data_IF_764049194503
#
_entry.id   IF_764049194503
#
_cell.length_a   1.000
_cell.length_b   1.000
_cell.length_c   1.000
_cell.angle_alpha   90.00
_cell.angle_beta   90.00
_cell.angle_gamma   90.00
#
_symmetry.space_group_name_H-M   'P 1'
#
loop_
_entity.id
_entity.type
_entity.pdbx_description
1 polymer ?
#
# COMPACT_ATOMS: atom_id res chain seq x y z
N UNK A 1 -0.80 -22.63 0.66
CA UNK A 1 -0.23 -22.10 2.11
C UNK A 1 0.20 -22.24 3.35
N UNK A 2 1.57 -21.66 4.00
CA UNK A 2 1.07 -22.45 5.24
C UNK A 2 0.76 -21.50 5.96
N UNK A 3 0.50 -22.44 7.36
CA UNK A 3 0.08 -21.65 8.77
C UNK A 3 1.29 -21.96 9.68
N UNK A 4 2.21 -21.18 9.99
CA UNK A 4 2.80 -20.84 10.60
C UNK A 4 3.02 -20.41 12.03
N UNK A 5 1.91 -19.64 12.01
CA UNK A 5 1.67 -18.93 13.64
C UNK A 5 0.40 -18.93 13.60
N UNK A 6 -0.45 -19.14 14.62
CA UNK A 6 -2.43 -19.56 14.49
C UNK A 6 -2.22 -18.17 14.44
N UNK A 7 -3.14 -18.24 13.31
CA UNK A 7 -3.69 -16.91 12.05
C UNK A 7 -3.03 -15.93 11.80
N UNK A 8 -1.40 -16.71 11.33
CA UNK A 8 -0.73 -16.04 10.16
C UNK A 8 -0.55 -16.94 9.14
N UNK A 9 -0.43 -16.54 7.69
CA UNK A 9 -0.46 -16.90 6.57
C UNK A 9 0.32 -16.79 5.95
N UNK A 10 1.02 -17.52 4.94
CA UNK A 10 2.44 -17.18 3.93
C UNK A 10 1.60 -17.18 2.59
N UNK A 11 1.88 -16.40 1.82
CA UNK A 11 2.14 -16.81 0.22
C UNK A 11 3.44 -16.80 0.06
N UNK A 12 4.10 -17.30 -0.96
CA UNK A 12 5.40 -17.73 -2.05
C UNK A 12 5.14 -17.63 -3.22
N UNK A 13 5.59 -16.89 -3.65
CA UNK A 13 6.05 -16.56 -5.39
C UNK A 13 7.47 -16.95 -5.77
N UNK A 14 7.79 -17.34 -6.65
CA UNK A 14 9.03 -18.18 -6.51
C UNK A 14 10.40 -17.74 -5.34
N UNK A 15 11.12 -16.34 -5.31
CA UNK A 15 11.61 -16.15 -4.27
C UNK A 15 11.07 -15.00 -3.41
N UNK A 16 9.70 -14.73 -3.50
CA UNK A 16 9.25 -13.42 -2.74
C UNK A 16 8.11 -14.48 -1.59
N UNK A 17 7.96 -13.97 -0.47
CA UNK A 17 7.11 -14.57 0.40
C UNK A 17 6.36 -13.02 0.91
N UNK A 18 5.18 -13.07 1.54
CA UNK A 18 4.48 -11.97 1.72
C UNK A 18 3.84 -12.73 3.13
N UNK A 19 3.88 -12.17 4.45
CA UNK A 19 3.06 -13.32 5.88
C UNK A 19 1.75 -12.46 5.89
N UNK A 20 0.46 -12.48 6.10
CA UNK A 20 -0.39 -12.18 6.61
C UNK A 20 -0.91 -12.13 8.12
N UNK A 21 -1.20 -11.35 8.67
CA UNK A 21 -2.08 -11.58 10.01
C UNK A 21 -3.17 -11.16 9.51
N UNK A 22 -4.24 -12.57 9.97
CA UNK A 22 -5.75 -12.55 9.87
C UNK A 22 -5.97 -12.29 11.73
N UNK A 23 -5.45 -12.05 12.29
CA UNK A 23 -5.92 -11.70 13.82
C UNK A 23 -5.48 -10.79 14.08
N UNK A 24 -4.58 -9.41 13.54
CA UNK A 24 -4.55 -8.17 13.41
C UNK A 24 -5.38 -7.49 11.88
N UNK A 25 -6.40 -7.17 11.46
CA UNK A 25 -6.82 -6.72 10.30
C UNK A 25 -6.64 -6.97 9.43
N UNK A 26 -5.95 -8.37 8.87
CA UNK A 26 -5.45 -8.99 7.71
C UNK A 26 -4.07 -8.32 7.31
N UNK A 27 -3.54 -7.64 8.85
CA UNK A 27 -1.94 -6.82 8.15
C UNK A 27 -0.88 -8.04 7.24
N UNK A 28 -0.63 -7.26 6.21
CA UNK A 28 0.66 -7.58 5.57
C UNK A 28 2.11 -7.35 6.66
N UNK A 29 2.29 -8.00 7.61
CA UNK A 29 3.68 -7.59 8.33
C UNK A 29 4.95 -8.19 8.00
N UNK A 30 5.34 -8.59 7.06
CA UNK A 30 6.45 -9.17 5.96
C UNK A 30 5.78 -9.11 4.42
N UNK A 31 7.20 -8.71 3.81
CA UNK A 31 7.57 -8.78 2.39
C UNK A 31 8.70 -9.31 1.96
N UNK A 32 9.15 -10.17 2.10
CA UNK A 32 10.64 -10.48 1.72
C UNK A 32 10.99 -11.07 0.15
N UNK A 33 12.59 -10.81 -0.05
CA UNK A 33 13.13 -11.25 -1.47
C UNK A 33 13.60 -12.54 -0.67
N UNK A 34 13.69 -13.96 -0.86
CA UNK A 34 14.29 -15.03 0.25
C UNK A 34 14.39 -14.94 1.23
N UNK A 35 15.37 -14.64 1.89
CA UNK A 35 15.24 -14.07 3.31
C UNK A 35 15.26 -12.66 4.05
N UNK A 36 15.17 -11.41 2.89
CA UNK A 36 15.79 -9.70 3.01
C UNK A 36 14.23 -9.57 3.27
N UNK A 37 14.11 -8.82 4.29
CA UNK A 37 12.59 -7.97 4.14
C UNK A 37 12.67 -6.65 4.01
N UNK A 38 11.55 -6.29 3.63
CA UNK A 38 11.88 -5.02 2.73
C UNK A 38 10.63 -4.13 3.47
N UNK A 39 9.76 -4.33 3.96
CA UNK A 39 8.94 -3.33 4.88
C UNK A 39 9.27 -3.48 6.00
N UNK A 40 9.24 -2.15 6.84
CA UNK A 40 9.28 -1.65 7.94
C UNK A 40 9.02 -2.99 9.33
N UNK A 41 9.70 -3.36 10.02
CA UNK A 41 9.19 -4.23 11.49
C UNK A 41 9.12 -3.34 12.55
N UNK A 42 9.39 -2.02 12.19
CA UNK A 42 8.77 -1.18 14.02
C UNK A 42 7.33 -1.44 13.49
N UNK A 43 7.38 -1.71 15.68
CA UNK A 43 5.94 -1.58 15.78
C UNK A 43 5.78 -0.50 16.64
N UNK A 44 5.31 0.79 15.98
CA UNK A 44 5.16 1.91 16.70
C UNK A 44 3.54 3.11 16.73
N UNK A 45 3.33 2.96 17.83
CA UNK A 45 2.77 2.01 19.01
C UNK A 45 2.22 0.89 18.42
N UNK A 46 1.36 1.01 17.33
CA UNK A 46 -0.04 0.02 16.89
C UNK A 46 0.83 0.29 15.41
N UNK A 47 0.78 1.19 14.98
CA UNK A 47 1.38 1.44 13.47
C UNK A 47 2.40 0.38 12.91
N UNK A 48 2.19 -0.61 12.52
CA UNK A 48 3.45 -1.44 11.60
C UNK A 48 2.24 -2.42 10.48
N UNK A 49 3.61 -2.84 9.61
CA UNK A 49 3.22 -3.27 8.69
C UNK A 49 2.32 -2.83 7.24
N UNK A 50 1.64 -3.31 6.45
CA UNK A 50 0.70 -2.33 5.53
C UNK A 50 -0.63 -3.09 6.16
N UNK A 51 -1.51 -1.78 5.89
CA UNK A 51 -2.74 -2.04 6.24
C UNK A 51 -3.31 -1.38 5.33
N UNK A 52 -4.78 -1.48 5.45
CA UNK A 52 -5.98 -1.11 4.37
C UNK A 52 -7.18 0.11 5.32
N UNK A 53 -7.01 1.02 4.92
CA UNK A 53 -8.09 1.72 5.57
C UNK A 53 -9.41 1.98 4.70
N UNK A 54 -10.18 2.92 5.04
CA UNK A 54 -11.26 3.35 3.88
C UNK A 54 -11.25 4.93 4.44
N UNK A 55 -11.02 5.63 2.58
CA UNK A 55 -11.12 7.06 2.44
C UNK A 55 -11.78 7.80 2.07
N UNK A 56 -12.41 9.04 2.76
CA UNK A 56 -11.90 9.71 3.45
C UNK A 56 -11.53 9.63 5.09
N UNK A 57 -10.58 10.01 5.38
CA UNK A 57 -10.05 9.64 6.53
C UNK A 57 -11.05 10.72 7.44
N UNK A 58 -11.25 11.58 6.85
CA UNK A 58 -12.06 12.70 7.63
C UNK A 58 -13.61 12.35 8.57
N UNK A 59 -14.00 10.85 7.72
CA UNK A 59 -15.45 9.79 8.40
C UNK A 59 -14.89 9.64 9.50
N UNK A 60 -14.09 8.97 9.95
CA UNK A 60 -13.62 8.14 10.89
C UNK A 60 -12.28 9.05 12.09
N UNK A 61 -11.75 9.85 11.55
CA UNK A 61 -10.40 10.60 12.17
C UNK A 61 -9.57 9.25 12.46
N UNK A 62 -8.74 9.76 13.48
CA UNK A 62 -7.96 9.05 14.35
C UNK A 62 -8.42 8.48 16.07
N UNK A 63 -8.19 7.11 16.28
CA UNK A 63 -7.14 6.10 15.46
C UNK A 63 -8.32 5.80 14.34
N UNK A 64 -7.49 4.58 13.79
CA UNK A 64 -8.01 3.89 12.44
C UNK A 64 -9.13 2.57 13.43
N UNK A 65 -9.98 2.55 12.35
CA UNK A 65 -11.62 1.89 12.64
C UNK A 65 -10.75 0.29 13.26
N UNK A 66 -11.24 0.23 14.42
CA UNK A 66 -10.85 -1.39 14.90
C UNK A 66 -10.66 -2.71 14.31
N UNK A 67 -12.36 -2.64 13.38
CA UNK A 67 -12.56 -3.61 12.93
C UNK A 67 -11.59 -3.77 11.38
N UNK A 68 -11.26 -3.07 10.79
CA UNK A 68 -10.48 -2.93 9.88
C UNK A 68 -9.23 -3.25 10.40
N UNK A 69 -8.47 -2.39 11.25
CA UNK A 69 -7.46 -2.80 11.69
C UNK A 69 -6.09 -3.34 12.41
N UNK A 70 -7.68 -4.06 13.66
CA UNK A 70 -7.01 -4.71 14.87
C UNK A 70 -7.96 -6.16 14.83
N UNK A 71 -8.64 -5.86 14.59
CA UNK A 71 -9.41 -7.05 15.08
C UNK A 71 -9.37 -8.37 14.31
N UNK A 72 -9.57 -9.78 14.52
CA UNK A 72 -9.26 -10.36 13.55
C UNK A 72 -10.17 -10.59 12.60
N UNK A 73 -9.71 -11.41 11.11
CA UNK A 73 -10.63 -11.41 9.83
C UNK A 73 -11.03 -12.64 9.96
N UNK A 74 -11.83 -12.84 9.44
CA UNK A 74 -13.16 -14.39 9.06
C UNK A 74 -11.86 -14.74 7.79
N UNK A 75 -11.18 -16.10 7.96
CA UNK A 75 -10.30 -16.65 6.89
C UNK A 75 -11.30 -17.87 5.64
N UNK A 76 -11.06 -17.88 5.04
CA UNK A 76 -11.57 -18.64 3.65
C UNK A 76 -10.23 -19.01 2.84
N UNK A 77 -9.87 -20.17 2.63
CA UNK A 77 -8.62 -20.63 1.27
C UNK A 77 -9.59 -21.47 0.43
N UNK A 78 -9.57 -20.99 -1.25
CA UNK A 78 -10.37 -21.56 -2.04
C UNK A 78 -9.49 -21.35 -3.49
N UNK A 79 -9.59 -22.13 -4.10
CA UNK A 79 -8.99 -22.29 -5.19
C UNK A 79 -7.18 -21.63 -5.61
N UNK A 80 -6.59 -21.68 -4.18
CA UNK A 80 -5.31 -21.09 -4.31
C UNK A 80 -5.14 -19.20 -4.14
N UNK A 81 -6.56 -18.99 -3.74
CA UNK A 81 -6.76 -17.39 -2.92
C UNK A 81 -7.20 -17.57 -1.70
N UNK A 82 -7.00 -16.54 -0.77
CA UNK A 82 -6.32 -16.70 0.82
C UNK A 82 -7.60 -14.61 0.77
N UNK A 83 -8.71 -15.25 1.26
CA UNK A 83 -9.63 -14.64 1.39
C UNK A 83 -9.82 -14.17 2.79
N UNK A 84 -9.55 -13.08 3.74
CA UNK A 84 -10.13 -12.52 4.90
C UNK A 84 -11.12 -11.77 5.05
N UNK A 85 -12.00 -11.84 5.83
CA UNK A 85 -13.13 -10.47 5.44
C UNK A 85 -13.60 -10.20 7.13
N UNK A 86 -13.42 -8.75 7.35
CA UNK A 86 -13.07 -8.00 8.55
C UNK A 86 -15.31 -8.40 9.09
N UNK A 87 -15.52 -7.87 10.46
CA UNK A 87 -16.49 -7.41 10.81
C UNK A 87 -16.77 -6.34 10.43
N UNK A 88 -18.47 -6.59 10.27
CA UNK A 88 -18.75 -4.58 9.65
C UNK A 88 -18.58 -3.69 10.83
N UNK A 89 -18.06 -2.45 10.63
CA UNK A 89 -18.08 -1.47 11.20
C UNK A 89 -19.53 -0.91 11.87
N UNK A 90 -19.75 -0.76 12.65
CA UNK A 90 -20.93 0.03 12.97
C UNK A 90 -21.66 1.44 12.94
N UNK A 91 -20.67 1.95 13.03
CA UNK A 91 -20.84 3.89 12.80
C UNK A 91 -20.87 4.03 11.05
N UNK A 92 -19.53 2.99 10.09
CA UNK A 92 -19.48 3.19 8.55
C UNK A 92 -20.20 2.13 8.00
N UNK A 93 -20.71 1.40 8.49
CA UNK A 93 -22.01 0.32 7.62
C UNK A 93 -20.91 -0.42 6.39
N UNK A 94 -19.67 -0.46 6.54
CA UNK A 94 -18.56 -1.30 5.66
C UNK A 94 -18.27 -2.44 5.97
N UNK A 95 -17.88 -3.77 5.02
CA UNK A 95 -17.22 -4.32 5.20
C UNK A 95 -15.91 -4.45 4.50
N UNK A 96 -14.70 -4.91 5.08
CA UNK A 96 -13.81 -5.14 4.39
C UNK A 96 -13.37 -6.91 4.40
N UNK A 97 -13.09 -7.12 3.10
CA UNK A 97 -12.69 -8.10 2.25
C UNK A 97 -11.03 -8.09 1.65
N UNK A 98 -10.03 -8.83 1.70
CA UNK A 98 -8.75 -9.32 1.30
C UNK A 98 -8.48 -10.46 0.72
N UNK A 99 -8.39 -9.99 -0.65
CA UNK A 99 -8.04 -11.60 -1.41
C UNK A 99 -6.28 -11.56 -1.97
N UNK A 100 -5.84 -12.44 -1.23
CA UNK A 100 -4.40 -12.65 -1.75
C UNK A 100 -4.49 -13.54 -2.85
N UNK A 101 -3.35 -13.48 -3.62
CA UNK A 101 -3.41 -14.61 -4.57
C UNK A 101 -1.86 -14.36 -5.28
N UNK A 102 -0.62 -15.39 -5.70
CA UNK A 102 0.28 -15.59 -6.15
C UNK A 102 -0.02 -15.28 -8.05
N UNK A 103 0.79 -14.39 -8.41
CA UNK A 103 0.53 -14.35 -9.69
C UNK A 103 2.55 -14.75 -10.67
N UNK A 104 2.39 -16.30 -10.47
CA UNK A 104 3.80 -16.32 -10.79
C UNK A 104 4.50 -16.38 -12.76
N UNK A 105 3.48 -16.10 -13.07
CA UNK A 105 3.99 -15.32 -14.35
C UNK A 105 4.45 -14.18 -14.56
N UNK A 106 4.21 -13.40 -13.68
CA UNK A 106 4.44 -11.92 -13.13
C UNK A 106 5.45 -11.66 -12.05
N UNK A 107 5.77 -12.93 -11.05
CA UNK A 107 6.63 -13.23 -9.94
C UNK A 107 5.98 -11.83 -9.23
N UNK A 108 4.65 -11.76 -8.64
CA UNK A 108 4.45 -10.60 -7.81
C UNK A 108 3.15 -11.71 -7.00
N UNK A 109 2.83 -10.72 -5.94
CA UNK A 109 1.67 -11.17 -4.94
C UNK A 109 0.36 -9.97 -5.24
N UNK A 110 -1.02 -10.39 -5.56
CA UNK A 110 -1.95 -9.54 -5.77
C UNK A 110 -2.38 -9.47 -4.84
N UNK A 111 -2.93 -8.32 -4.45
CA UNK A 111 -4.10 -8.34 -3.17
C UNK A 111 -4.99 -7.46 -3.95
N UNK A 112 -6.42 -7.95 -3.66
CA UNK A 112 -8.06 -7.33 -3.94
C UNK A 112 -8.31 -6.95 -2.43
N UNK A 113 -8.11 -5.71 -2.51
CA UNK A 113 -9.05 -5.06 -1.57
C UNK A 113 -10.86 -4.65 -2.03
N UNK A 114 -11.65 -5.12 -1.08
CA UNK A 114 -12.94 -5.00 -1.31
C UNK A 114 -13.70 -4.13 -0.15
N UNK A 115 -14.24 -2.75 -0.59
CA UNK A 115 -15.14 -2.35 0.85
C UNK A 115 -16.72 -2.76 0.28
N UNK A 116 -17.56 -3.60 0.95
CA UNK A 116 -18.78 -3.73 1.23
C UNK A 116 -20.05 -2.72 2.07
N UNK A 117 -20.90 -2.04 1.12
CA UNK A 117 -21.96 -1.43 1.52
C UNK A 117 -22.77 -2.02 2.23
N UNK A 118 -23.01 -2.32 3.92
CA UNK A 118 -23.89 -3.01 4.08
C UNK A 118 -24.78 -2.06 4.47
N UNK A 119 -24.87 -0.96 4.66
CA UNK A 119 -25.66 -0.01 4.99
C UNK A 119 -27.28 -0.23 4.13
N UNK A 120 -28.40 0.73 4.85
CA UNK A 120 -29.63 0.75 3.47
C UNK A 120 -29.76 1.92 2.97
N UNK A 121 -28.00 2.83 2.60
CA UNK A 121 -28.30 3.57 2.36
C UNK A 121 -26.94 3.92 1.40
N UNK A 122 -27.31 4.57 -0.15
CA UNK A 122 -26.42 4.80 -0.62
C UNK A 122 -24.81 5.51 -0.19
N UNK A 123 -23.32 5.36 -0.34
CA UNK A 123 -22.35 6.18 0.27
C UNK A 123 -21.41 5.94 -0.47
N UNK A 124 -20.20 6.50 -0.35
CA UNK A 124 -19.75 6.83 -1.37
C UNK A 124 -18.02 6.84 -0.79
N UNK A 125 -16.96 6.09 -1.31
CA UNK A 125 -15.79 6.00 -0.10
C UNK A 125 -15.13 4.87 -1.36
N UNK A 126 -13.71 5.70 -0.93
CA UNK A 126 -12.34 5.24 -1.85
C UNK A 126 -11.44 3.98 -1.23
N UNK A 127 -10.86 2.77 -1.37
CA UNK A 127 -9.92 2.19 -0.99
C UNK A 127 -8.15 3.23 -0.24
N UNK A 128 -8.01 2.89 0.58
CA UNK A 128 -6.32 3.44 0.95
C UNK A 128 -5.77 2.43 1.41
N UNK A 129 -4.43 2.24 1.00
CA UNK A 129 -3.53 1.25 1.34
C UNK A 129 -2.55 1.74 1.76
N UNK A 130 -1.64 1.49 3.12
CA UNK A 130 -0.51 2.23 3.71
C UNK A 130 0.14 0.83 3.40
N UNK A 131 1.28 0.77 2.81
CA UNK A 131 3.07 0.64 3.61
C UNK A 131 3.90 1.47 4.29
N UNK A 132 4.10 0.59 5.26
CA UNK A 132 5.52 1.22 5.98
C UNK A 132 6.69 0.46 5.65
N UNK A 133 7.86 1.50 5.34
CA UNK A 133 9.03 0.85 5.02
C UNK A 133 10.21 1.61 5.92
N UNK A 134 11.69 1.38 5.19
CA UNK A 134 12.43 2.21 6.53
C UNK A 134 12.63 3.04 6.20
N UNK A 135 13.05 4.27 7.03
CA UNK A 135 13.42 5.72 6.58
C UNK A 135 14.76 5.94 6.02
N UNK A 136 15.88 5.18 7.29
CA UNK A 136 16.87 5.23 6.52
C UNK A 136 17.81 4.34 5.51
N UNK A 137 18.26 5.50 4.24
CA UNK A 137 18.82 4.44 3.36
C UNK A 137 17.76 4.17 2.08
N UNK A 138 16.54 4.37 2.00
CA UNK A 138 15.26 4.59 1.22
C UNK A 138 15.35 5.37 0.42
N UNK A 139 15.06 5.35 -1.01
CA UNK A 139 14.07 5.91 -2.09
C UNK A 139 13.10 6.04 -2.26
N UNK A 140 12.02 6.68 -2.33
CA UNK A 140 10.69 6.79 -2.73
C UNK A 140 11.25 7.43 -4.39
N UNK A 141 10.17 7.25 -5.02
CA UNK A 141 9.76 7.47 -6.23
C UNK A 141 8.43 6.74 -7.07
N UNK A 142 7.84 7.99 -7.87
CA UNK A 142 6.64 7.61 -8.53
C UNK A 142 6.94 8.35 -9.86
N UNK A 143 5.73 8.33 -10.85
CA UNK A 143 5.89 9.41 -12.13
C UNK A 143 4.82 10.47 -11.92
N UNK A 144 5.58 11.56 -11.45
CA UNK A 144 4.54 12.77 -11.22
C UNK A 144 5.93 13.84 -11.48
N UNK A 145 5.40 14.84 -11.96
CA UNK A 145 6.25 16.46 -11.90
C UNK A 145 6.46 16.97 -10.02
N UNK A 146 7.41 16.96 -9.94
CA UNK A 146 7.91 17.34 -8.57
C UNK A 146 7.44 18.63 -8.37
N UNK A 147 7.30 19.28 -9.28
CA UNK A 147 6.75 20.75 -8.85
C UNK A 147 4.68 20.50 -8.63
N UNK A 148 4.34 19.12 -9.06
CA UNK A 148 2.89 18.97 -8.92
C UNK A 148 2.37 18.68 -7.50
N UNK A 149 3.63 18.02 -6.50
CA UNK A 149 3.23 17.67 -4.96
C UNK A 149 2.99 18.57 -3.91
N UNK A 150 2.13 18.32 -3.43
CA UNK A 150 1.38 19.29 -2.64
C UNK A 150 1.21 18.94 -0.87
N UNK A 151 1.55 19.45 0.06
CA UNK A 151 1.43 21.26 0.16
C UNK A 151 3.39 21.47 -0.53
N UNK A 152 3.29 22.19 -1.43
CA UNK A 152 4.64 22.71 -1.77
C UNK A 152 5.49 22.62 -1.13
N UNK A 153 6.80 22.58 -1.31
CA UNK A 153 8.29 22.72 -0.11
C UNK A 153 8.16 22.01 0.95
N UNK A 154 6.84 21.16 1.50
CA UNK A 154 7.22 20.60 2.54
C UNK A 154 8.28 19.16 2.65
N UNK A 155 8.76 18.26 1.41
CA UNK A 155 9.41 17.63 1.42
C UNK A 155 10.48 17.94 -0.22
N UNK A 156 11.32 17.67 0.43
CA UNK A 156 12.15 17.96 -0.86
C UNK A 156 12.07 16.86 -1.85
N UNK A 157 11.31 16.58 -3.10
CA UNK A 157 11.21 15.73 -4.06
C UNK A 157 12.04 16.18 -5.33
N UNK A 158 13.08 15.90 -5.13
CA UNK A 158 13.41 16.16 -7.05
C UNK A 158 12.98 15.45 -7.83
N UNK A 159 13.25 16.34 -9.16
CA UNK A 159 12.53 15.59 -10.31
C UNK A 159 14.04 14.81 -11.51
N UNK A 160 13.16 14.04 -12.18
CA UNK A 160 14.15 13.13 -12.85
C UNK A 160 13.20 12.25 -14.05
N UNK A 161 13.55 13.41 -14.93
CA UNK A 161 12.74 13.42 -16.34
C UNK A 161 11.03 12.82 -16.06
N UNK A 162 10.66 13.34 -15.49
CA UNK A 162 9.18 13.55 -15.10
C UNK A 162 9.07 12.19 -13.28
N UNK A 163 9.98 12.22 -13.05
CA UNK A 163 9.97 10.78 -12.00
C UNK A 163 10.45 11.97 -10.47
N UNK A 164 9.26 11.82 -9.86
CA UNK A 164 9.62 12.57 -8.36
C UNK A 164 10.56 11.32 -7.38
N UNK A 165 11.66 12.20 -7.15
CA UNK A 165 12.21 11.24 -6.42
C UNK A 165 12.54 11.72 -4.78
N UNK A 166 12.13 11.01 -3.98
CA UNK A 166 12.18 12.06 -2.24
C UNK A 166 13.52 10.98 -1.66
N UNK A 167 14.34 11.26 -1.42
CA UNK A 167 15.54 10.68 -0.12
C UNK A 167 15.57 11.19 1.05
N UNK A 168 15.34 9.83 2.20
CA UNK A 168 14.96 11.12 3.60
C UNK A 168 16.01 11.46 3.86
N UNK A 169 15.55 13.21 4.68
CA UNK A 169 16.20 14.37 4.89
C UNK A 169 16.68 14.01 6.97
N UNK A 170 17.21 15.18 7.13
CA UNK A 170 17.43 15.31 8.41
C UNK A 170 16.51 15.88 9.30
N UNK A 171 15.25 16.53 8.58
CA UNK A 171 13.91 16.60 9.26
C UNK A 171 13.31 15.63 9.79
N UNK A 172 12.95 16.12 11.12
CA UNK A 172 12.14 15.02 12.37
C UNK A 172 11.03 15.81 13.16
N UNK A 173 9.81 15.77 12.26
CA UNK A 173 8.72 16.02 12.19
C UNK A 173 7.92 14.94 11.64
N UNK A 174 6.50 14.91 11.89
CA UNK A 174 5.71 14.69 11.03
C UNK A 174 5.50 14.99 9.79
N UNK A 175 5.25 14.75 8.43
CA UNK A 175 5.32 14.97 7.25
C UNK A 175 4.70 14.33 6.35
N UNK A 176 3.41 14.88 5.46
CA UNK A 176 2.71 14.14 4.59
C UNK A 176 2.29 14.72 3.11
N UNK A 177 3.27 14.51 2.39
CA UNK A 177 2.47 14.58 0.81
C UNK A 177 1.73 14.28 -0.12
N UNK A 178 1.19 14.82 -0.62
CA UNK A 178 0.01 14.52 -2.26
C UNK A 178 0.48 14.44 -3.21
N UNK A 179 0.35 13.44 -4.18
CA UNK A 179 0.33 13.44 -5.77
C UNK A 179 -0.79 13.19 -6.22
N UNK A 180 -0.29 13.33 -7.48
CA UNK A 180 -1.29 12.68 -8.97
C UNK A 180 -0.08 11.58 -9.29
N UNK A 181 -0.52 10.34 -9.52
CA UNK A 181 0.99 9.35 -9.87
C UNK A 181 0.11 8.74 -11.53
N UNK A 182 0.90 7.83 -11.66
CA UNK A 182 0.38 6.92 -12.63
C UNK A 182 0.64 5.43 -12.86
N UNK A 183 -0.43 4.90 -11.27
CA UNK A 183 -0.73 4.16 -10.50
C UNK A 183 0.29 3.23 -10.44
N UNK A 184 1.20 3.85 -9.54
CA UNK A 184 2.49 2.90 -9.36
C UNK A 184 3.56 3.88 -8.24
N UNK A 185 3.94 3.43 -7.44
CA UNK A 185 5.02 3.77 -6.16
C UNK A 185 6.04 2.79 -5.63
N UNK A 186 7.35 3.42 -5.78
CA UNK A 186 7.98 2.31 -5.30
C UNK A 186 9.32 2.49 -4.31
N UNK A 187 9.71 1.89 -4.29
CA UNK A 187 10.79 2.23 -2.81
C UNK A 187 12.18 1.21 -2.98
N UNK A 188 13.15 1.80 -3.22
CA UNK A 188 14.46 1.49 -3.17
C UNK A 188 15.13 0.92 -1.72
N UNK A 189 15.24 -0.14 -1.35
CA UNK A 189 15.96 -0.41 0.03
C UNK A 189 17.67 -0.16 -0.73
N UNK A 190 18.20 0.54 -0.32
CA UNK A 190 19.84 0.78 -0.87
C UNK A 190 20.62 -0.26 -0.15
N UNK A 191 20.37 -0.47 1.15
CA UNK A 191 21.55 -1.41 1.90
C UNK A 191 20.97 -2.55 1.25
N UNK A 192 20.27 -2.94 1.33
CA UNK A 192 19.41 -4.70 0.55
C UNK A 192 19.70 -4.80 -0.36
N UNK A 193 19.98 -3.46 -1.47
CA UNK A 193 19.13 -3.99 -2.79
C UNK A 193 17.86 -4.24 -3.70
N UNK A 194 17.02 -3.91 -2.37
CA UNK A 194 16.01 -4.18 -2.89
C UNK A 194 15.12 -3.31 -3.27
N UNK A 195 14.12 -3.34 -4.63
CA UNK A 195 12.85 -2.54 -5.51
C UNK A 195 11.48 -2.88 -5.01
N UNK A 196 11.19 -2.37 -4.56
CA UNK A 196 9.57 -2.67 -3.62
C UNK A 196 8.53 -1.70 -4.89
N UNK A 197 8.07 -2.27 -6.01
CA UNK A 197 7.24 -1.41 -6.69
C UNK A 197 6.01 -2.21 -6.25
N UNK A 198 4.62 -1.13 -6.25
CA UNK A 198 3.58 -1.47 -5.83
C UNK A 198 2.89 -0.58 -7.42
N UNK A 199 2.21 -1.54 -7.93
CA UNK A 199 1.35 -0.80 -9.29
C UNK A 199 -0.71 -1.46 -8.68
N UNK A 200 -1.23 -0.20 -8.95
CA UNK A 200 -2.90 0.19 -9.24
C UNK A 200 -3.38 0.89 -9.93
N UNK A 201 -4.44 1.35 -9.58
CA UNK A 201 -5.21 1.86 -10.95
C UNK A 201 -4.83 3.49 -10.79
N UNK A 202 -4.61 4.08 -12.04
CA UNK A 202 -3.96 5.24 -12.26
C UNK A 202 -5.23 6.09 -12.39
N UNK A 203 -5.07 7.08 -11.29
CA UNK A 203 -6.84 7.72 -10.96
C UNK A 203 -6.24 9.33 -12.16
N UNK A 204 -7.02 9.48 -12.68
CA UNK A 204 -7.91 11.13 -13.27
C UNK A 204 -8.37 12.08 -12.36
N UNK A 205 -8.09 13.50 -12.73
CA UNK A 205 -8.44 14.51 -11.96
C UNK A 205 -10.07 14.36 -11.50
N UNK A 206 -10.03 14.50 -10.15
CA UNK A 206 -11.35 14.60 -9.68
C UNK A 206 -11.99 12.73 -8.96
N UNK A 207 -11.43 12.21 -8.96
CA UNK A 207 -11.40 10.75 -9.15
C UNK A 207 -11.38 10.30 -7.34
N UNK A 208 -9.81 10.95 -6.89
CA UNK A 208 -9.82 10.96 -5.36
C UNK A 208 -10.82 11.42 -4.84
N UNK A 209 -10.57 10.87 -2.98
CA UNK A 209 -12.23 11.44 -2.08
C UNK A 209 -11.60 12.63 -2.13
N UNK A 210 -12.49 13.67 -1.24
CA UNK A 210 -12.05 14.99 -1.09
C UNK A 210 -11.17 15.37 0.25
N UNK A 211 -9.81 16.10 -0.21
CA UNK A 211 -8.59 16.23 0.38
C UNK A 211 -7.76 15.12 0.64
N UNK A 212 -7.99 14.19 -0.77
CA UNK A 212 -6.85 12.94 -0.88
C UNK A 212 -6.63 12.88 -2.03
N UNK A 213 -5.57 11.83 -2.10
CA UNK A 213 -4.65 12.06 -3.43
C UNK A 213 -4.60 10.63 -3.87
N UNK A 214 -4.21 10.10 -5.09
CA UNK A 214 -3.81 8.83 -5.54
C UNK A 214 -2.67 8.23 -4.93
N UNK A 215 -1.99 9.13 -4.58
CA UNK A 215 -0.24 8.91 -4.00
C UNK A 215 -0.49 9.60 -2.55
N UNK A 216 0.41 9.34 -1.36
CA UNK A 216 0.30 10.14 -0.66
C UNK A 216 1.85 9.25 -0.28
N UNK A 217 2.91 10.06 0.66
CA UNK A 217 4.07 9.83 1.13
C UNK A 217 4.15 10.90 2.33
N UNK A 218 3.73 9.82 3.84
CA UNK A 218 3.80 10.07 5.10
C UNK A 218 5.15 9.63 5.84
N UNK A 219 6.34 11.26 6.50
CA UNK A 219 7.35 10.69 7.18
C UNK A 219 6.74 10.78 8.69
N UNK A 220 6.90 9.87 9.15
CA UNK A 220 6.98 9.79 11.05
C UNK A 220 8.14 10.88 11.14
N UNK A 221 8.10 11.42 12.72
CA UNK A 221 9.02 12.13 13.56
C UNK A 221 10.01 10.76 13.74
N UNK A 222 10.97 11.30 14.01
CA UNK A 222 11.91 10.24 14.65
C UNK A 222 12.99 9.72 13.82
N UNK A 223 12.38 9.77 12.15
CA UNK A 223 13.32 8.81 11.32
C UNK A 223 12.73 6.94 11.70
N UNK A 224 11.37 6.67 12.22
CA UNK A 224 10.79 5.41 12.39
C UNK A 224 10.54 4.63 11.38
N UNK A 225 9.50 4.81 9.96
CA UNK A 225 9.07 4.54 9.07
C UNK A 225 8.61 5.89 8.19
N UNK A 226 8.59 5.93 7.16
CA UNK A 226 7.77 6.13 6.02
C UNK A 226 6.76 5.21 5.45
N UNK A 227 5.40 5.87 5.38
CA UNK A 227 4.37 5.69 4.79
C UNK A 227 4.37 5.73 3.18
N UNK A 228 4.41 4.68 2.35
CA UNK A 228 3.99 4.38 0.82
C UNK A 228 2.71 4.64 0.46
N UNK A 229 1.54 5.45 0.48
CA UNK A 229 0.31 4.95 0.65
C UNK A 229 -0.06 5.11 -0.88
N UNK A 230 -1.49 4.49 -1.38
CA UNK A 230 -1.79 4.22 -2.34
C UNK A 230 -3.37 4.50 -2.13
N UNK A 231 -4.37 5.41 -2.70
CA UNK A 231 -5.91 5.40 -2.86
C UNK A 231 -6.43 4.75 -3.88
N UNK A 232 -7.55 4.06 -4.30
CA UNK A 232 -8.58 4.36 -5.67
C UNK A 232 -9.52 5.26 -5.68
N UNK A 233 -10.33 5.09 -6.44
CA UNK A 233 -11.38 6.02 -7.00
C UNK A 233 -12.48 5.90 -6.08
N UNK A 234 -13.28 7.35 -5.97
CA UNK A 234 -14.23 7.54 -4.74
C UNK A 234 -14.99 7.17 -5.56
N UNK A 235 -15.57 6.09 -4.99
CA UNK A 235 -16.47 5.74 -5.68
C UNK A 235 -17.37 5.21 -5.09
N UNK A 236 -19.42 5.41 -5.46
CA UNK A 236 -20.57 5.33 -4.99
C UNK A 236 -21.18 4.23 -4.69
N UNK A 237 -21.46 4.04 -3.48
CA UNK A 237 -21.71 2.19 -3.67
C UNK A 237 -23.48 1.87 -3.15
N UNK A 238 -24.42 1.39 -3.82
CA UNK A 238 -25.72 1.30 -3.39
C UNK A 238 -25.65 0.02 -2.69
N UNK A 239 -26.61 0.23 -1.18
CA UNK A 239 -26.85 -0.58 -0.60
C UNK A 239 -26.90 -2.51 -1.15
N UNK A 240 -25.98 -3.09 -0.60
CA UNK A 240 -25.15 -4.77 -0.59
C UNK A 240 -24.39 -4.39 -2.23
N UNK A 241 -24.16 -2.78 -2.35
CA UNK A 241 -22.84 -3.11 -3.92
C UNK A 241 -21.62 -2.99 -3.12
N UNK A 242 -20.62 -3.85 -3.69
CA UNK A 242 -18.98 -3.41 -3.11
C UNK A 242 -18.05 -2.87 -4.46
N UNK A 243 -17.18 -2.17 -4.12
CA UNK A 243 -15.90 -1.94 -4.94
C UNK A 243 -15.16 -2.96 -4.89
N UNK A 244 -14.18 -2.96 -5.55
CA UNK A 244 -12.89 -3.94 -5.92
C UNK A 244 -11.74 -3.28 -6.23
N UNK A 245 -10.69 -2.73 -5.57
CA UNK A 245 -9.47 -2.65 -5.81
C UNK A 245 -8.25 -3.42 -5.94
N UNK A 246 -7.47 -3.35 -6.86
CA UNK A 246 -6.57 -4.28 -6.39
C UNK A 246 -4.76 -3.71 -6.49
N UNK A 247 -4.10 -4.16 -5.92
CA UNK A 247 -2.64 -3.36 -5.85
C UNK A 247 -2.03 -5.22 -5.98
N UNK A 248 -0.67 -4.83 -6.81
CA UNK A 248 0.00 -5.49 -7.35
C UNK A 248 1.38 -5.46 -6.63
N UNK A 249 2.06 -6.51 -6.08
CA UNK A 249 3.14 -6.06 -5.22
C UNK A 249 4.48 -6.53 -6.27
N UNK A 250 5.36 -6.19 -6.22
CA UNK A 250 6.68 -6.54 -7.09
C UNK A 250 7.97 -6.58 -6.25
N UNK A 251 8.81 -7.36 -5.82
CA UNK A 251 9.69 -7.53 -5.43
C UNK A 251 10.97 -7.70 -6.45
N UNK A 252 12.24 -7.22 -6.02
CA UNK A 252 13.30 -7.80 -7.14
C UNK A 252 14.83 -7.31 -6.39
N UNK A 253 15.73 -7.61 -6.57
CA UNK A 253 16.99 -7.03 -6.35
C UNK A 253 17.16 -5.99 -7.44
N UNK A 254 17.95 -5.03 -6.71
CA UNK A 254 18.39 -3.57 -7.93
C UNK A 254 19.43 -2.98 -7.04
N UNK A 255 20.50 -2.78 -8.10
CA UNK A 255 21.65 -1.95 -7.79
C UNK A 255 21.74 -1.18 -9.00
N UNK A 256 20.92 -0.59 -8.96
CA UNK A 256 20.59 0.91 -9.84
C UNK A 256 22.13 1.46 -10.43
N UNK A 257 22.70 1.33 -11.60
CA UNK A 257 23.80 2.54 -12.06
C UNK A 257 23.62 4.16 -12.05
N UNK A 258 22.29 4.26 -12.37
CA UNK A 258 21.60 5.39 -12.28
C UNK A 258 19.96 5.55 -12.33
N UNK A 259 19.42 6.73 -11.96
CA UNK A 259 17.90 6.80 -11.81
C UNK A 259 17.39 6.35 -13.26
N UNK A 260 17.55 6.32 -14.36
CA UNK A 260 17.03 6.36 -15.54
C UNK A 260 17.15 4.16 -15.57
N UNK A 261 18.16 3.80 -15.12
CA UNK A 261 18.34 2.53 -15.00
C UNK A 261 17.33 1.51 -13.90
N UNK A 262 17.43 2.81 -13.21
CA UNK A 262 15.93 2.30 -11.99
C UNK A 262 14.43 2.19 -12.25
N UNK A 263 14.56 3.81 -13.07
CA UNK A 263 13.11 3.89 -13.36
C UNK A 263 12.63 2.89 -14.73
N UNK A 264 13.90 2.24 -15.38
CA UNK A 264 13.79 1.61 -16.93
C UNK A 264 12.98 0.24 -16.47
N UNK A 265 13.77 -0.24 -14.89
CA UNK A 265 13.87 -1.50 -13.99
C UNK A 265 11.78 -1.71 -13.85
N UNK A 266 11.99 -0.41 -13.36
CA UNK A 266 10.13 -0.54 -12.89
C UNK A 266 9.48 -0.68 -14.08
N UNK A 267 9.68 -0.15 -15.34
CA UNK A 267 8.49 0.21 -16.04
C UNK A 267 8.44 -1.46 -16.72
N UNK A 268 10.12 -2.10 -16.92
CA UNK A 268 9.88 -3.46 -17.37
C UNK A 268 9.24 -4.55 -16.26
N UNK A 269 9.07 -4.36 -14.77
CA UNK A 269 8.21 -5.19 -13.88
C UNK A 269 6.68 -4.52 -13.93
N UNK A 270 6.42 -3.04 -14.60
CA UNK A 270 4.99 -2.86 -14.84
C UNK A 270 4.39 -3.22 -16.74
N UNK A 271 5.31 -3.54 -17.57
CA UNK A 271 5.09 -4.10 -18.55
C UNK A 271 4.53 -5.72 -18.50
N UNK A 272 4.55 -6.37 -17.54
CA UNK A 272 4.39 -7.78 -17.95
C UNK A 272 3.17 -7.71 -17.61
N UNK A 273 2.04 -7.07 -17.07
CA UNK A 273 0.57 -7.05 -17.72
C UNK A 273 -0.18 -6.95 -18.77
N UNK A 274 0.80 -6.93 -20.10
CA UNK A 274 -0.09 -6.55 -21.29
C UNK A 274 -0.59 -8.24 -22.06
#
# INVERSE_FOLDING_TARGET
MSNEEAGQYVLKCGNVSMTIDAAKGGKILSYKYDDQEVISQLKWPESFGSTFWTSPQKEWYWPPVPEYDKKPYAVEEKEGVLTMTSEVNDKLKYRIRKAFKTDEQNQAIVVTYSIINVSDETRKVAPWEITRVQNEGGLIFFEAPADSIWPAGLMNFKDANGISCYEPDEANENRKVNADGKGWLAYLNREKGLLLVKQFEDLVAGQPAPDEAEIQVYVNRGKTYIELESQGAYTTLQPGEELNWTVRWYLQPSTPASSDALVQQVKNMLKTDK
#
